data_IF_882828366689
#
_entry.id   IF_882828366689
#
_cell.length_a   1.000
_cell.length_b   1.000
_cell.length_c   1.000
_cell.angle_alpha   90.00
_cell.angle_beta   90.00
_cell.angle_gamma   90.00
#
_symmetry.space_group_name_H-M   'P 1'
#
loop_
_entity.id
_entity.type
_entity.pdbx_description
1 polymer ?
#
# COMPACT_ATOMS: atom_id res chain seq x y z
N UNK A 1 -80.55 90.53 30.64
CA UNK A 1 -80.39 90.56 29.24
C UNK A 1 -79.72 89.11 29.03
N UNK A 2 -80.44 88.28 28.35
CA UNK A 2 -80.24 86.58 28.11
C UNK A 2 -79.91 87.04 26.86
N UNK A 3 -78.27 87.20 26.12
CA UNK A 3 -78.01 86.80 24.88
C UNK A 3 -78.28 85.41 24.40
N UNK A 4 -79.29 85.69 23.66
CA UNK A 4 -79.43 84.45 22.72
C UNK A 4 -78.26 84.38 21.98
N UNK A 5 -77.63 83.37 22.00
CA UNK A 5 -77.02 82.58 20.75
C UNK A 5 -77.83 81.77 19.76
N UNK A 6 -78.11 82.34 18.91
CA UNK A 6 -78.98 81.74 17.19
C UNK A 6 -77.85 80.84 16.67
N UNK A 7 -78.31 79.41 16.90
CA UNK A 7 -77.33 78.56 16.16
C UNK A 7 -76.96 79.44 14.89
N UNK A 8 -75.45 78.76 15.14
CA UNK A 8 -74.65 78.96 13.73
C UNK A 8 -74.96 78.63 12.18
N UNK A 9 -75.26 79.16 11.66
CA UNK A 9 -75.97 78.70 10.24
C UNK A 9 -74.43 77.92 9.57
N UNK A 10 -74.88 76.40 9.36
CA UNK A 10 -73.75 75.24 9.79
C UNK A 10 -74.12 75.41 7.71
N UNK A 11 -73.93 76.28 7.19
CA UNK A 11 -74.54 75.49 5.57
C UNK A 11 -73.85 75.31 4.37
N UNK A 12 -72.23 75.24 5.47
CA UNK A 12 -70.93 74.81 4.65
C UNK A 12 -70.11 73.87 5.13
N UNK A 13 -70.70 72.84 6.32
CA UNK A 13 -69.39 71.52 6.39
C UNK A 13 -69.22 70.58 5.59
N UNK A 14 -68.07 70.21 5.46
CA UNK A 14 -67.85 69.31 4.32
C UNK A 14 -68.08 67.87 5.85
N UNK A 15 -68.45 68.39 6.42
CA UNK A 15 -68.61 67.18 7.58
C UNK A 15 -70.38 67.07 8.50
N UNK A 16 -71.22 66.06 8.19
CA UNK A 16 -72.18 66.32 8.49
C UNK A 16 -72.56 65.97 9.51
N UNK A 17 -73.63 66.94 10.46
CA UNK A 17 -74.37 66.05 11.75
C UNK A 17 -74.37 64.72 11.45
N UNK A 18 -74.56 63.38 12.90
CA UNK A 18 -74.39 62.28 12.50
C UNK A 18 -76.07 62.23 12.08
N UNK A 19 -76.07 61.19 11.25
CA UNK A 19 -77.20 60.14 11.25
C UNK A 19 -77.55 59.32 12.38
N UNK A 20 -78.58 58.79 12.85
CA UNK A 20 -78.86 57.81 13.86
C UNK A 20 -78.82 56.73 12.65
N UNK A 21 -79.56 56.84 11.90
CA UNK A 21 -79.51 55.58 11.16
C UNK A 21 -79.06 55.40 9.47
N UNK A 22 -78.82 54.47 8.86
CA UNK A 22 -78.55 54.72 7.14
C UNK A 22 -79.28 53.50 6.44
N UNK A 23 -80.17 53.87 5.30
CA UNK A 23 -80.74 52.63 4.85
C UNK A 23 -79.93 52.99 3.54
N UNK A 24 -79.65 51.80 2.71
CA UNK A 24 -79.38 51.40 1.32
C UNK A 24 -80.45 50.82 0.76
N UNK A 25 -81.30 50.98 1.35
CA UNK A 25 -82.75 50.44 0.86
C UNK A 25 -83.93 50.94 0.85
N UNK A 26 -84.66 51.06 0.06
CA UNK A 26 -86.00 52.19 -0.52
C UNK A 26 -86.72 52.24 0.72
N UNK A 27 -87.26 53.38 0.42
CA UNK A 27 -87.78 54.05 2.19
C UNK A 27 -88.84 54.44 1.60
N UNK A 28 -90.15 54.99 1.51
CA UNK A 28 -91.56 55.57 1.29
C UNK A 28 -91.25 56.96 2.03
N UNK A 29 -90.88 57.67 1.77
CA UNK A 29 -90.46 59.08 2.44
C UNK A 29 -91.91 59.95 2.40
N UNK A 30 -92.55 59.64 1.70
CA UNK A 30 -94.06 60.46 1.76
C UNK A 30 -95.07 59.64 3.51
N UNK A 31 -94.53 58.79 3.29
CA UNK A 31 -95.27 57.98 4.46
C UNK A 31 -94.31 57.25 5.25
N UNK A 32 -93.74 57.69 6.21
CA UNK A 32 -92.28 57.14 6.83
C UNK A 32 -92.79 55.73 7.31
N UNK A 33 -92.13 54.68 7.76
CA UNK A 33 -92.08 53.12 7.87
C UNK A 33 -91.97 53.21 9.65
N UNK A 34 -92.33 52.31 9.96
CA UNK A 34 -92.48 52.17 11.93
C UNK A 34 -90.31 51.61 12.27
N UNK A 35 -90.26 51.51 11.62
CA UNK A 35 -88.20 50.59 11.71
C UNK A 35 -87.69 51.23 10.43
N UNK A 36 -86.72 51.64 10.50
CA UNK A 36 -85.83 51.76 9.27
C UNK A 36 -84.40 51.10 9.88
N UNK A 37 -83.75 50.38 9.01
CA UNK A 37 -82.89 49.37 9.08
C UNK A 37 -82.99 48.24 10.81
N UNK A 38 -84.25 48.12 10.68
CA UNK A 38 -84.23 47.69 11.69
C UNK A 38 -84.44 47.76 13.34
N UNK A 39 -84.57 49.67 13.32
CA UNK A 39 -84.26 50.35 14.27
C UNK A 39 -85.54 51.10 14.43
N UNK A 40 -86.23 51.27 15.88
CA UNK A 40 -87.61 52.18 15.75
C UNK A 40 -87.00 53.53 15.91
N UNK A 41 -87.18 54.71 14.92
CA UNK A 41 -86.66 56.17 14.87
C UNK A 41 -87.76 57.04 16.13
N UNK A 42 -87.18 58.48 16.40
CA UNK A 42 -88.86 59.22 17.27
C UNK A 42 -88.25 60.18 16.33
N UNK A 43 -89.21 61.46 16.58
CA UNK A 43 -89.95 62.42 16.12
C UNK A 43 -88.24 63.41 16.10
N UNK A 44 -87.55 63.43 14.85
CA UNK A 44 -86.53 64.45 14.52
C UNK A 44 -85.05 63.49 14.51
N UNK A 45 -85.08 62.62 14.71
CA UNK A 45 -83.84 61.83 14.78
C UNK A 45 -83.44 62.07 12.82
N UNK A 46 -82.28 61.82 12.48
CA UNK A 46 -81.35 62.14 11.29
C UNK A 46 -81.48 60.53 10.57
N UNK A 47 -81.96 60.74 9.18
CA UNK A 47 -81.65 59.66 8.87
C UNK A 47 -80.87 59.65 7.82
N UNK A 48 -79.95 59.01 7.00
CA UNK A 48 -79.40 58.87 5.81
C UNK A 48 -80.62 57.86 4.67
N UNK A 49 -80.80 58.65 3.69
CA UNK A 49 -81.94 57.61 2.91
C UNK A 49 -80.47 58.06 1.64
N UNK A 50 -79.77 56.86 0.95
CA UNK A 50 -78.58 56.42 -0.34
C UNK A 50 -79.24 55.21 -1.12
N UNK A 51 -80.35 54.61 -0.65
CA UNK A 51 -80.40 53.35 -1.40
C UNK A 51 -82.30 53.94 -2.15
N UNK A 52 -82.30 54.84 -2.41
CA UNK A 52 -84.03 54.94 -3.33
C UNK A 52 -83.99 54.95 -4.48
N UNK A 53 -84.90 54.35 -4.86
CA UNK A 53 -85.55 53.51 -6.29
C UNK A 53 -85.01 54.64 -7.33
N UNK A 54 -85.40 56.40 -6.87
CA UNK A 54 -85.26 57.22 -7.46
C UNK A 54 -83.87 58.04 -6.39
N UNK A 55 -82.68 57.86 -7.46
CA UNK A 55 -81.79 58.47 -6.26
C UNK A 55 -81.95 59.91 -6.11
N UNK A 56 -82.63 60.59 -7.08
CA UNK A 56 -82.87 62.04 -6.48
C UNK A 56 -83.20 62.15 -5.06
N UNK A 57 -84.23 61.50 -4.48
CA UNK A 57 -84.82 61.11 -3.13
C UNK A 57 -83.82 61.14 -2.42
N UNK A 58 -82.48 60.20 -3.03
CA UNK A 58 -81.58 60.36 -1.55
C UNK A 58 -80.87 61.31 -1.01
N UNK A 59 -80.21 61.32 0.28
CA UNK A 59 -79.90 62.35 0.73
C UNK A 59 -80.28 62.27 2.46
N UNK A 60 -80.23 63.29 3.12
CA UNK A 60 -80.42 63.44 5.02
C UNK A 60 -81.83 63.69 5.20
N UNK A 61 -82.72 62.86 5.99
CA UNK A 61 -84.06 63.36 6.09
C UNK A 61 -84.24 63.30 7.54
N UNK A 62 -85.24 64.43 8.53
CA UNK A 62 -85.82 64.35 9.39
C UNK A 62 -86.56 63.63 9.78
N UNK A 63 -87.08 62.29 10.59
CA UNK A 63 -87.95 61.51 10.61
C UNK A 63 -89.07 62.13 10.94
N UNK A 64 -90.13 62.36 10.62
CA UNK A 64 -91.66 62.91 11.22
C UNK A 64 -92.47 61.94 12.34
N UNK A 65 -92.27 61.00 12.54
CA UNK A 65 -93.49 59.65 13.13
C UNK A 65 -93.21 58.76 12.26
N UNK A 66 -94.24 57.77 12.28
CA UNK A 66 -95.09 57.12 11.23
C UNK A 66 -96.01 57.36 10.95
N UNK A 67 -96.37 57.39 9.51
CA UNK A 67 -96.99 57.42 8.27
C UNK A 67 -97.16 58.82 8.34
N UNK A 68 -96.02 59.75 9.26
CA UNK A 68 -95.64 60.85 8.37
C UNK A 68 -94.85 61.50 7.32
N UNK A 69 -95.01 62.22 6.48
CA UNK A 69 -94.27 62.62 4.97
C UNK A 69 -92.45 63.36 6.30
N UNK A 70 -91.33 62.45 5.65
CA UNK A 70 -89.99 62.41 5.84
C UNK A 70 -89.89 64.03 5.04
N UNK A 71 -89.08 64.85 6.32
CA UNK A 71 -88.72 66.35 5.43
C UNK A 71 -87.01 66.32 5.19
N UNK A 72 -86.00 66.64 4.49
CA UNK A 72 -85.16 66.74 4.49
C UNK A 72 -84.38 67.62 5.74
N UNK A 73 -83.33 67.39 6.05
CA UNK A 73 -82.64 67.59 7.21
C UNK A 73 -82.00 69.15 6.91
N UNK A 74 -81.89 70.06 7.90
CA UNK A 74 -82.03 71.45 7.73
C UNK A 74 -80.61 71.96 7.16
N UNK A 75 -79.64 71.02 7.36
CA UNK A 75 -77.94 70.95 6.97
C UNK A 75 -77.89 70.26 5.69
N UNK A 76 -79.07 69.58 5.34
CA UNK A 76 -78.84 69.14 3.65
C UNK A 76 -80.41 69.56 3.19
N UNK A 77 -80.75 70.43 3.28
CA UNK A 77 -82.19 70.86 1.88
C UNK A 77 -81.74 71.50 1.59
N UNK A 78 -80.29 72.46 1.22
CA UNK A 78 -80.54 73.68 0.06
C UNK A 78 -79.51 73.04 -0.85
N UNK A 79 -78.82 73.15 -1.99
CA UNK A 79 -77.96 72.84 -3.39
C UNK A 79 -76.60 73.59 -2.67
N UNK A 80 -76.55 74.37 -1.73
CA UNK A 80 -75.45 74.99 -1.11
C UNK A 80 -75.05 74.45 0.08
N UNK A 81 -75.76 73.58 0.74
CA UNK A 81 -75.59 72.78 2.03
C UNK A 81 -74.76 71.06 1.21
N UNK A 82 -75.61 70.47 -0.04
CA UNK A 82 -75.07 69.37 -0.44
C UNK A 82 -73.67 69.47 -1.08
N UNK A 83 -72.53 69.49 -0.66
CA UNK A 83 -71.18 69.63 -1.44
C UNK A 83 -70.96 68.18 -1.74
N UNK A 84 -69.90 68.01 -2.90
CA UNK A 84 -69.31 66.91 -3.30
C UNK A 84 -68.04 66.47 -2.22
N UNK A 85 -67.86 65.31 -2.14
CA UNK A 85 -66.70 64.89 -0.84
C UNK A 85 -67.59 65.45 0.76
N UNK A 86 -68.67 65.34 0.52
CA UNK A 86 -69.54 65.60 1.63
C UNK A 86 -69.77 64.17 2.75
N UNK A 87 -69.05 64.29 3.95
CA UNK A 87 -68.97 63.01 4.61
C UNK A 87 -70.14 63.36 5.85
N UNK A 88 -70.99 62.04 6.24
CA UNK A 88 -71.91 61.48 6.60
C UNK A 88 -72.02 60.35 7.65
N UNK A 89 -71.32 60.40 9.05
CA UNK A 89 -71.44 59.50 10.04
C UNK A 89 -72.51 58.72 10.42
N UNK A 90 -71.87 57.67 10.41
CA UNK A 90 -73.76 56.74 10.92
C UNK A 90 -73.34 56.48 12.47
N UNK A 91 -74.43 56.62 13.43
CA UNK A 91 -74.40 56.14 14.76
C UNK A 91 -75.18 55.05 14.99
N UNK A 92 -75.66 53.98 14.58
CA UNK A 92 -76.38 52.66 15.01
C UNK A 92 -76.73 52.31 13.39
N UNK A 93 -77.19 51.07 13.94
CA UNK A 93 -77.79 50.19 12.74
C UNK A 93 -77.13 49.19 11.94
N UNK A 94 -77.14 48.63 11.11
CA UNK A 94 -76.02 47.83 10.22
C UNK A 94 -75.06 48.61 9.60
N UNK A 95 -74.97 49.68 9.75
CA UNK A 95 -73.91 50.61 9.27
C UNK A 95 -73.63 51.39 10.07
N UNK A 96 -73.47 51.32 11.45
CA UNK A 96 -72.72 52.08 12.69
C UNK A 96 -70.83 52.05 12.54
N UNK A 97 -71.06 53.03 12.81
CA UNK A 97 -69.45 53.99 12.67
C UNK A 97 -68.77 53.85 11.26
N UNK A 98 -69.70 53.39 10.20
CA UNK A 98 -69.19 54.07 8.95
C UNK A 98 -69.13 55.39 8.56
N UNK A 99 -68.28 56.18 8.07
CA UNK A 99 -68.88 57.15 7.68
C UNK A 99 -69.26 57.10 5.69
N UNK A 100 -70.07 57.87 5.61
CA UNK A 100 -70.32 57.85 4.37
C UNK A 100 -70.11 59.39 3.53
N UNK A 101 -69.40 58.91 2.53
CA UNK A 101 -69.13 60.12 1.26
C UNK A 101 -70.04 60.22 0.50
N UNK A 102 -70.59 61.55 0.29
CA UNK A 102 -71.15 62.17 -1.24
C UNK A 102 -69.97 62.07 -2.33
N UNK A 103 -70.13 60.71 -3.26
CA UNK A 103 -69.32 61.05 -4.55
C UNK A 103 -69.76 61.32 -5.82
N UNK A 104 -71.14 62.11 -5.55
CA UNK A 104 -71.67 62.72 -6.64
C UNK A 104 -70.80 64.15 -7.03
N UNK A 105 -70.40 64.29 -8.65
CA UNK A 105 -69.60 65.58 -9.10
C UNK A 105 -70.53 66.91 -8.30
N UNK A 106 -69.70 68.23 -8.38
CA UNK A 106 -70.55 69.06 -8.30
C UNK A 106 -71.06 69.91 -9.31
N UNK A 107 -71.14 69.04 -10.86
CA UNK A 107 -71.89 69.49 -11.93
C UNK A 107 -73.18 68.31 -12.15
N UNK A 108 -73.12 67.50 -11.45
CA UNK A 108 -74.51 66.97 -11.38
C UNK A 108 -75.47 66.94 -10.33
N UNK A 109 -75.14 68.40 -9.20
CA UNK A 109 -75.88 68.88 -8.50
C UNK A 109 -76.63 69.64 -9.17
N UNK A 110 -78.23 69.76 -9.42
CA UNK A 110 -78.96 70.60 -9.99
C UNK A 110 -80.18 71.23 -9.95
N UNK A 111 -80.60 72.07 -9.28
CA UNK A 111 -81.81 72.62 -8.84
C UNK A 111 -83.11 72.04 -9.81
N UNK A 112 -84.00 71.58 -9.09
CA UNK A 112 -85.30 71.23 -10.26
C UNK A 112 -86.99 71.82 -8.86
N UNK A 113 -87.36 72.83 -9.75
CA UNK A 113 -87.98 73.65 -8.33
C UNK A 113 -88.80 72.68 -7.61
N UNK A 114 -88.53 73.47 -6.54
CA UNK A 114 -89.33 73.03 -5.20
C UNK A 114 -88.53 71.98 -4.10
N UNK A 115 -87.48 72.08 -4.99
CA UNK A 115 -85.88 71.66 -3.66
C UNK A 115 -84.49 70.92 -4.23
N UNK A 116 -83.57 70.41 -3.31
CA UNK A 116 -82.85 69.99 -4.07
C UNK A 116 -82.34 69.17 -5.26
N UNK A 117 -82.57 69.21 -6.22
CA UNK A 117 -82.03 67.90 -7.19
C UNK A 117 -80.60 67.91 -7.26
N UNK A 118 -80.25 66.64 -7.77
CA UNK A 118 -79.19 66.23 -8.84
C UNK A 118 -79.93 64.85 -9.69
N UNK A 119 -79.21 64.84 -10.68
CA UNK A 119 -79.52 63.86 -11.44
C UNK A 119 -79.34 62.40 -10.72
N UNK A 120 -78.27 61.96 -9.56
CA UNK A 120 -78.17 61.00 -8.93
C UNK A 120 -77.65 61.42 -7.38
N UNK A 121 -78.15 61.33 -6.21
CA UNK A 121 -77.23 61.67 -5.05
C UNK A 121 -76.62 60.14 -4.68
N UNK A 122 -75.12 59.71 -4.90
CA UNK A 122 -74.71 58.52 -4.86
C UNK A 122 -73.51 58.70 -3.38
N UNK A 123 -73.78 58.02 -2.25
CA UNK A 123 -73.37 57.66 -1.00
C UNK A 123 -72.42 56.55 -1.17
N UNK A 124 -70.76 56.47 -0.82
CA UNK A 124 -70.73 55.59 -0.80
C UNK A 124 -69.13 55.22 0.73
N UNK A 125 -69.21 54.05 1.28
CA UNK A 125 -68.38 54.44 2.86
C UNK A 125 -66.85 55.12 2.53
N UNK A 126 -66.60 55.54 2.69
CA UNK A 126 -65.14 56.33 2.78
C UNK A 126 -64.03 55.13 3.49
N UNK A 127 -64.38 54.36 4.40
CA UNK A 127 -63.18 53.38 5.11
C UNK A 127 -62.41 53.15 3.81
N UNK A 128 -61.46 51.93 4.29
CA UNK A 128 -60.37 50.96 4.10
C UNK A 128 -61.60 49.69 2.98
N UNK A 129 -60.84 49.78 1.97
CA UNK A 129 -61.29 48.78 1.08
C UNK A 129 -60.55 47.55 1.41
N UNK A 130 -60.96 46.57 1.81
CA UNK A 130 -60.18 45.01 1.80
C UNK A 130 -59.92 44.62 0.77
N UNK A 131 -61.02 44.45 -0.07
CA UNK A 131 -60.25 43.81 -1.31
C UNK A 131 -59.44 44.83 -2.04
N UNK A 132 -59.19 45.50 -1.95
CA UNK A 132 -58.06 46.22 -2.50
C UNK A 132 -56.43 45.87 -2.41
N UNK A 133 -56.45 46.05 -0.97
CA UNK A 133 -56.27 45.23 -0.05
C UNK A 133 -55.08 44.19 0.44
N UNK A 134 -56.24 42.88 -0.59
CA UNK A 134 -56.37 41.51 -0.11
C UNK A 134 -55.25 41.25 -1.52
N UNK A 135 -56.13 42.11 -2.70
CA UNK A 135 -56.01 42.34 -4.28
C UNK A 135 -54.17 42.51 -4.16
N UNK A 136 -53.79 43.79 -3.42
CA UNK A 136 -52.40 44.10 -3.54
C UNK A 136 -51.21 43.21 -2.54
N UNK A 137 -51.83 42.72 -1.74
CA UNK A 137 -51.16 41.80 -0.79
C UNK A 137 -50.87 40.42 -1.60
N UNK A 138 -51.93 40.06 -2.57
CA UNK A 138 -51.77 38.55 -2.68
C UNK A 138 -50.48 38.88 -4.23
N UNK A 139 -49.96 39.41 -4.51
CA UNK A 139 -49.17 40.25 -5.74
C UNK A 139 -47.55 40.23 -5.30
N UNK A 140 -47.68 39.89 -3.75
CA UNK A 140 -46.58 40.21 -3.39
C UNK A 140 -45.74 38.68 -2.77
N UNK A 141 -44.57 38.74 -3.38
CA UNK A 141 -43.73 37.55 -2.91
C UNK A 141 -42.40 37.89 -2.08
N UNK A 142 -42.04 37.18 -1.44
CA UNK A 142 -40.50 37.43 -0.59
C UNK A 142 -39.74 38.05 -1.82
N UNK A 143 -39.98 37.44 -2.90
CA UNK A 143 -38.73 38.41 -3.68
C UNK A 143 -38.98 39.79 -4.34
N UNK A 144 -39.96 40.36 -3.77
CA UNK A 144 -40.04 41.50 -3.85
C UNK A 144 -39.65 42.71 -3.01
N UNK A 145 -39.13 41.78 -1.88
CA UNK A 145 -38.87 42.28 -0.76
C UNK A 145 -36.73 42.88 -0.95
N UNK A 146 -36.64 43.86 -0.54
CA UNK A 146 -34.96 44.12 -0.75
C UNK A 146 -34.97 43.11 0.96
N UNK A 147 -33.64 42.66 0.89
CA UNK A 147 -32.99 41.68 1.67
C UNK A 147 -31.89 42.79 2.57
N UNK A 148 -31.92 42.65 3.87
CA UNK A 148 -31.30 43.49 4.71
C UNK A 148 -30.07 42.85 4.69
N UNK A 149 -29.03 42.92 5.78
CA UNK A 149 -27.39 42.58 6.20
C UNK A 149 -27.56 41.46 7.20
N UNK A 150 -28.41 40.82 7.67
CA UNK A 150 -29.09 40.00 9.17
C UNK A 150 -29.60 38.82 8.85
N UNK A 151 -31.06 39.24 7.96
CA UNK A 151 -32.23 38.68 8.16
C UNK A 151 -32.82 38.03 6.31
N UNK A 152 -31.61 37.15 5.83
CA UNK A 152 -31.44 36.56 4.29
C UNK A 152 -32.39 36.02 4.41
N UNK A 153 -33.82 35.95 3.37
CA UNK A 153 -34.55 34.68 3.16
C UNK A 153 -33.27 33.23 2.51
N UNK A 154 -34.15 32.43 3.04
CA UNK A 154 -33.61 30.82 2.53
C UNK A 154 -33.82 30.62 0.99
N UNK A 155 -33.01 31.71 0.18
CA UNK A 155 -33.02 30.69 -1.09
C UNK A 155 -32.87 29.38 -1.23
N UNK A 156 -33.29 28.61 -1.69
CA UNK A 156 -32.04 27.05 -1.89
C UNK A 156 -30.83 26.84 -1.96
N UNK A 157 -29.77 27.51 -2.56
CA UNK A 157 -28.96 28.01 -2.55
C UNK A 157 -28.35 28.29 -1.70
N UNK A 158 -28.76 28.81 -0.57
CA UNK A 158 -28.21 29.74 0.77
C UNK A 158 -28.50 28.49 1.53
N UNK A 159 -29.89 27.97 1.86
CA UNK A 159 -30.04 26.69 2.42
C UNK A 159 -28.90 25.57 2.13
N UNK A 160 -28.56 25.34 0.83
CA UNK A 160 -27.48 24.11 0.44
C UNK A 160 -26.21 24.54 1.11
N UNK A 161 -25.64 26.02 0.99
CA UNK A 161 -24.66 26.32 1.31
C UNK A 161 -24.95 26.67 3.10
N UNK A 162 -25.83 26.53 3.93
CA UNK A 162 -25.86 26.75 5.47
C UNK A 162 -25.27 25.03 5.71
N UNK A 163 -25.85 24.30 5.38
CA UNK A 163 -25.63 23.14 5.49
C UNK A 163 -24.99 21.92 5.01
N UNK A 164 -24.95 21.96 4.00
CA UNK A 164 -23.23 21.64 3.08
C UNK A 164 -21.81 22.21 3.16
N UNK A 165 -20.73 22.07 3.23
CA UNK A 165 -19.21 22.54 2.83
C UNK A 165 -18.71 21.52 1.77
N UNK A 166 -17.48 22.57 1.56
CA UNK A 166 -16.36 21.65 0.48
C UNK A 166 -15.03 21.49 1.11
N UNK A 167 -15.39 20.90 2.23
CA UNK A 167 -14.18 21.09 3.57
C UNK A 167 -14.60 19.89 4.36
N UNK A 168 -14.06 19.05 4.78
CA UNK A 168 -14.13 18.42 5.79
C UNK A 168 -13.50 18.32 7.15
N UNK A 169 -14.07 18.53 7.76
CA UNK A 169 -13.02 19.29 9.25
C UNK A 169 -13.76 18.44 10.63
N UNK A 170 -12.76 18.30 11.75
CA UNK A 170 -12.95 17.31 12.39
C UNK A 170 -14.04 18.09 13.65
N UNK A 171 -14.97 17.83 14.49
CA UNK A 171 -15.32 18.25 15.21
C UNK A 171 -16.58 19.24 14.87
N UNK A 172 -16.81 19.32 13.35
CA UNK A 172 -17.81 19.69 13.11
C UNK A 172 -19.28 18.57 12.67
N UNK A 173 -20.07 18.65 13.68
CA UNK A 173 -21.63 17.76 13.50
C UNK A 173 -22.85 18.39 13.17
N UNK A 174 -22.82 19.85 12.48
CA UNK A 174 -23.92 20.67 12.26
C UNK A 174 -23.64 20.56 10.43
N UNK A 175 -22.86 20.27 10.07
CA UNK A 175 -22.76 20.39 8.79
C UNK A 175 -22.33 19.09 8.14
N UNK A 176 -22.75 18.78 6.44
CA UNK A 176 -22.51 17.76 6.11
C UNK A 176 -21.27 18.17 4.82
N UNK A 177 -20.68 17.21 4.73
CA UNK A 177 -19.22 17.71 3.47
C UNK A 177 -19.82 17.20 2.19
N UNK A 178 -19.63 18.16 0.95
CA UNK A 178 -20.08 17.85 -0.18
C UNK A 178 -19.30 16.18 -0.43
N UNK A 179 -19.91 15.64 -2.00
CA UNK A 179 -19.35 14.61 -2.37
C UNK A 179 -17.87 14.80 -2.94
N UNK A 180 -17.50 16.08 -3.13
CA UNK A 180 -15.97 16.46 -3.75
C UNK A 180 -15.06 16.29 -2.72
N UNK A 181 -15.17 16.77 -1.77
CA UNK A 181 -14.79 16.82 -0.44
C UNK A 181 -14.73 15.37 -0.06
N UNK A 182 -15.58 14.58 0.29
CA UNK A 182 -15.51 13.19 0.42
C UNK A 182 -14.19 12.07 -0.61
N UNK A 183 -14.60 12.72 -1.56
CA UNK A 183 -13.92 12.34 -2.65
C UNK A 183 -12.51 12.36 -2.40
N UNK A 184 -11.91 13.90 -2.29
CA UNK A 184 -10.66 14.14 -2.03
C UNK A 184 -10.16 13.96 -1.19
N UNK A 185 -10.71 13.86 0.15
CA UNK A 185 -10.47 13.27 1.63
C UNK A 185 -9.92 11.80 1.21
N UNK A 186 -10.56 10.55 0.44
CA UNK A 186 -10.57 9.59 0.38
C UNK A 186 -9.69 9.07 -0.47
N UNK A 187 -9.67 9.80 -1.78
CA UNK A 187 -8.39 9.71 -2.69
C UNK A 187 -6.80 10.06 -2.34
N UNK A 188 -6.77 10.43 -1.40
CA UNK A 188 -5.63 10.74 -0.65
C UNK A 188 -5.03 9.35 0.70
N UNK A 189 -6.11 8.45 1.08
CA UNK A 189 -6.03 7.77 1.68
C UNK A 189 -5.32 6.47 1.70
N UNK A 190 -5.70 5.62 0.45
CA UNK A 190 -5.23 4.22 0.06
C UNK A 190 -3.57 4.87 -0.61
N UNK A 191 -3.36 5.76 -1.51
CA UNK A 191 -1.90 5.89 -2.20
C UNK A 191 -1.35 6.71 -1.10
N UNK A 192 -1.43 7.30 -0.05
CA UNK A 192 -0.52 8.51 0.98
C UNK A 192 -0.17 7.60 2.15
N UNK A 193 -0.12 6.51 2.16
CA UNK A 193 0.95 5.90 3.66
C UNK A 193 2.23 5.86 2.84
N UNK A 194 2.98 6.25 2.24
CA UNK A 194 4.16 6.36 1.52
C UNK A 194 5.05 5.17 2.61
N UNK A 195 4.66 5.22 3.89
CA UNK A 195 6.11 4.30 4.16
C UNK A 195 5.53 3.14 3.87
N UNK A 196 3.92 2.66 3.76
CA UNK A 196 3.66 1.19 3.09
C UNK A 196 4.54 0.94 1.79
N UNK A 197 3.86 1.93 1.28
CA UNK A 197 4.14 2.39 -0.19
C UNK A 197 5.65 2.15 -0.61
N UNK A 198 6.76 2.78 0.09
CA UNK A 198 7.68 2.91 -0.25
C UNK A 198 8.10 1.50 0.76
N UNK A 199 7.89 0.90 1.77
CA UNK A 199 8.23 -0.91 2.73
C UNK A 199 7.71 -1.75 1.05
N UNK A 200 6.73 -1.79 0.57
CA UNK A 200 6.21 -2.34 -0.30
C UNK A 200 7.50 -2.47 -1.91
N UNK A 201 7.46 -1.32 -2.49
CA UNK A 201 8.50 -0.87 -3.51
C UNK A 201 10.54 -1.74 -2.90
N UNK A 202 10.29 -2.34 -1.71
CA UNK A 202 11.46 -2.70 -1.30
C UNK A 202 11.87 -3.30 -1.80
N UNK A 203 12.45 -3.88 -3.25
CA UNK A 203 12.79 -4.94 -3.68
C UNK A 203 14.00 -5.99 -3.03
N UNK A 204 14.77 -4.86 -2.38
CA UNK A 204 15.43 -5.97 -0.89
C UNK A 204 14.16 -6.45 -0.38
N UNK A 205 15.02 -7.94 -0.50
CA UNK A 205 14.15 -9.52 0.28
C UNK A 205 14.57 -10.40 -0.30
N UNK A 206 15.53 -11.23 0.60
CA UNK A 206 16.15 -10.97 2.10
C UNK A 206 16.57 -9.47 1.93
N UNK A 207 15.70 -8.09 2.40
CA UNK A 207 15.87 -7.09 2.37
C UNK A 207 17.25 -6.38 1.77
N UNK A 208 17.56 -6.77 0.66
CA UNK A 208 19.18 -6.54 -0.30
C UNK A 208 19.54 -7.44 1.17
N UNK A 209 19.20 -8.10 2.04
CA UNK A 209 19.51 -8.28 3.07
C UNK A 209 21.14 -9.04 2.52
N UNK A 210 22.06 -8.62 2.85
CA UNK A 210 23.62 -9.19 2.88
C UNK A 210 23.61 -10.29 4.01
N UNK A 211 25.39 -11.11 3.71
CA UNK A 211 25.25 -12.34 4.09
C UNK A 211 25.45 -11.56 5.61
N UNK A 212 26.17 -10.63 5.96
CA UNK A 212 26.36 -9.75 7.63
C UNK A 212 24.81 -10.15 8.13
N UNK A 213 24.17 -9.98 7.95
CA UNK A 213 22.31 -9.82 8.30
C UNK A 213 21.84 -10.95 8.65
N UNK A 214 22.32 -11.99 8.06
CA UNK A 214 22.17 -13.37 8.17
C UNK A 214 23.13 -13.98 8.98
N UNK A 215 24.02 -13.62 9.53
CA UNK A 215 25.31 -13.86 10.17
C UNK A 215 25.68 -14.93 9.58
N UNK A 216 25.94 -14.68 8.01
CA UNK A 216 27.08 -15.67 7.16
C UNK A 216 27.76 -14.39 6.60
N UNK A 217 28.75 -13.68 7.57
CA UNK A 217 29.29 -12.09 6.56
C UNK A 217 31.04 -12.93 6.01
N UNK A 218 31.14 -13.93 7.21
CA UNK A 218 32.10 -15.13 6.74
C UNK A 218 32.43 -15.87 5.78
N UNK A 219 31.11 -16.44 5.14
CA UNK A 219 30.84 -17.24 4.78
C UNK A 219 30.63 -16.58 2.99
N UNK A 220 32.02 -16.93 2.27
CA UNK A 220 32.18 -16.84 1.50
C UNK A 220 31.01 -17.15 0.14
N UNK A 221 30.88 -16.43 -1.06
CA UNK A 221 30.17 -16.95 -2.00
C UNK A 221 30.38 -17.69 -3.19
N UNK A 222 31.11 -18.76 -2.33
CA UNK A 222 31.75 -20.02 -3.74
C UNK A 222 30.45 -21.01 -3.70
N UNK A 223 30.55 -21.06 -5.13
CA UNK A 223 29.49 -22.68 -5.57
C UNK A 223 31.08 -23.60 -5.42
N UNK A 224 30.17 -24.35 -4.44
CA UNK A 224 31.32 -25.48 -4.06
C UNK A 224 31.16 -26.59 -5.10
N UNK A 225 30.37 -26.42 -5.85
CA UNK A 225 30.55 -27.74 -6.93
C UNK A 225 31.43 -27.81 -8.08
N UNK A 226 31.98 -26.57 -8.13
CA UNK A 226 32.55 -25.67 -9.34
C UNK A 226 34.45 -25.85 -8.05
N UNK A 227 34.87 -26.70 -8.75
CA UNK A 227 36.16 -26.96 -8.16
C UNK A 227 37.55 -25.99 -8.59
N UNK A 228 37.08 -25.28 -9.53
CA UNK A 228 38.02 -23.66 -9.79
C UNK A 228 37.76 -23.31 -9.17
N UNK A 229 36.53 -22.98 -8.03
CA UNK A 229 36.90 -21.84 -7.28
C UNK A 229 37.75 -21.92 -5.93
N UNK A 230 38.15 -22.81 -5.80
CA UNK A 230 39.83 -23.50 -4.92
C UNK A 230 40.58 -22.68 -5.95
N UNK A 231 40.79 -21.98 -6.00
CA UNK A 231 42.15 -20.75 -6.67
C UNK A 231 43.66 -20.70 -6.13
N UNK A 232 43.19 -21.08 -4.86
CA UNK A 232 44.34 -20.61 -4.00
C UNK A 232 44.06 -21.26 -2.26
N UNK A 233 45.12 -21.66 -1.56
CA UNK A 233 44.63 -21.99 -0.23
C UNK A 233 45.07 -23.79 -0.15
N UNK A 234 45.09 -24.20 1.21
CA UNK A 234 45.08 -25.48 1.03
C UNK A 234 43.91 -25.90 1.88
N UNK A 235 43.44 -26.87 1.29
CA UNK A 235 42.45 -27.60 1.56
C UNK A 235 42.76 -28.60 2.75
N UNK A 236 42.59 -28.83 4.29
CA UNK A 236 42.71 -29.67 5.13
C UNK A 236 42.65 -30.91 4.87
N UNK A 237 43.33 -32.09 5.25
CA UNK A 237 43.09 -33.38 4.88
C UNK A 237 42.08 -33.61 5.32
N UNK A 238 41.37 -33.39 6.77
CA UNK A 238 39.87 -33.14 7.03
C UNK A 238 38.74 -33.74 5.97
N UNK A 239 39.20 -32.54 5.34
CA UNK A 239 38.09 -31.97 3.99
C UNK A 239 38.06 -33.15 2.55
N UNK A 240 39.39 -33.80 2.63
CA UNK A 240 39.33 -34.48 1.53
C UNK A 240 39.34 -35.99 1.89
N UNK A 241 37.78 -36.34 0.80
CA UNK A 241 37.33 -38.32 1.03
C UNK A 241 38.51 -39.29 0.86
N UNK A 242 38.26 -39.89 1.67
CA UNK A 242 39.21 -41.45 1.72
C UNK A 242 39.09 -41.54 0.62
N UNK A 243 40.08 -42.30 0.11
CA UNK A 243 39.79 -43.44 -1.87
C UNK A 243 39.58 -42.33 -2.86
N UNK A 244 40.82 -40.78 -2.95
CA UNK A 244 40.85 -39.88 -4.21
C UNK A 244 41.31 -41.15 -5.29
N UNK A 245 40.56 -41.31 -6.38
CA UNK A 245 41.01 -41.77 -7.58
C UNK A 245 42.46 -41.15 -8.27
N UNK A 246 43.18 -41.82 -8.05
CA UNK A 246 44.23 -42.03 -8.77
C UNK A 246 44.92 -41.21 -10.00
N UNK A 247 43.54 -41.29 -10.72
CA UNK A 247 43.17 -40.35 -12.28
C UNK A 247 43.06 -38.70 -11.60
N UNK A 248 42.65 -38.46 -10.74
CA UNK A 248 42.43 -37.44 -9.87
C UNK A 248 43.96 -36.58 -9.18
N UNK A 249 45.03 -37.20 -9.14
CA UNK A 249 46.52 -36.83 -8.77
C UNK A 249 47.75 -36.54 -8.90
N UNK A 250 47.03 -36.21 -10.86
CA UNK A 250 47.68 -35.75 -11.67
C UNK A 250 47.46 -35.29 -12.85
N UNK A 251 47.66 -35.79 -13.80
CA UNK A 251 47.14 -35.17 -15.62
C UNK A 251 45.88 -37.13 -15.81
N UNK A 252 46.10 -37.56 -14.88
CA UNK A 252 45.23 -39.00 -14.81
C UNK A 252 46.07 -40.27 -15.88
N UNK A 253 47.01 -39.91 -16.08
CA UNK A 253 48.12 -41.31 -16.31
C UNK A 253 48.35 -42.60 -15.80
N UNK A 254 48.21 -41.82 -14.07
CA UNK A 254 48.11 -43.19 -13.05
C UNK A 254 46.86 -43.56 -12.85
N UNK A 255 46.89 -44.76 -12.75
CA UNK A 255 45.47 -45.32 -12.79
C UNK A 255 45.39 -45.70 -11.20
N UNK A 256 44.28 -46.34 -10.38
CA UNK A 256 43.66 -47.14 -8.82
C UNK A 256 44.65 -47.98 -9.11
N UNK A 257 45.16 -48.89 -9.72
CA UNK A 257 46.06 -50.13 -10.21
C UNK A 257 47.32 -49.84 -9.79
N UNK A 258 47.81 -48.66 -10.63
CA UNK A 258 49.47 -48.87 -10.87
C UNK A 258 49.83 -47.95 -9.62
N UNK A 259 49.18 -47.08 -8.92
CA UNK A 259 48.96 -46.52 -7.63
C UNK A 259 48.93 -47.17 -6.77
N UNK A 260 48.36 -48.30 -6.40
CA UNK A 260 48.40 -49.35 -5.45
C UNK A 260 49.22 -50.29 -5.47
N UNK A 261 50.43 -50.45 -6.47
CA UNK A 261 51.44 -50.76 -6.55
C UNK A 261 52.26 -50.28 -5.67
N UNK A 262 52.54 -49.31 -5.38
CA UNK A 262 53.29 -48.40 -4.11
C UNK A 262 52.78 -48.97 -2.84
N UNK A 263 52.07 -49.59 -2.79
CA UNK A 263 51.60 -50.00 -1.30
C UNK A 263 52.99 -51.48 -0.69
N UNK A 264 53.53 -51.71 -1.32
CA UNK A 264 54.26 -52.73 -0.79
C UNK A 264 55.69 -51.79 -1.10
N UNK A 265 56.19 -50.93 -1.59
CA UNK A 265 57.32 -50.36 -1.67
C UNK A 265 57.89 -49.88 -0.28
N UNK A 266 58.86 -50.72 0.51
CA UNK A 266 59.38 -50.58 1.99
C UNK A 266 60.44 -49.14 1.64
N UNK A 267 60.86 -48.62 0.84
CA UNK A 267 61.96 -47.66 0.82
C UNK A 267 61.44 -46.72 -0.75
N UNK A 268 62.48 -45.69 -0.53
CA UNK A 268 61.91 -44.99 -2.18
C UNK A 268 62.09 -46.04 -3.27
N UNK A 269 61.30 -45.79 -4.07
CA UNK A 269 61.31 -46.83 -5.39
C UNK A 269 62.34 -46.58 -5.78
N UNK A 270 63.13 -45.68 -6.06
CA UNK A 270 64.85 -45.22 -6.80
C UNK A 270 65.41 -46.23 -5.75
N UNK A 271 66.02 -46.30 -4.65
CA UNK A 271 66.90 -47.11 -3.90
C UNK A 271 66.29 -48.59 -4.44
N UNK A 272 65.16 -49.42 -4.25
CA UNK A 272 64.40 -50.19 -4.71
C UNK A 272 65.28 -50.67 -6.00
N UNK A 273 65.34 -49.70 -7.06
CA UNK A 273 65.58 -49.72 -8.31
C UNK A 273 66.89 -50.31 -8.52
N UNK A 274 67.41 -49.50 -7.86
CA UNK A 274 69.13 -49.33 -7.49
C UNK A 274 69.84 -50.65 -7.06
N UNK A 275 68.98 -51.47 -6.06
CA UNK A 275 69.46 -52.16 -5.44
C UNK A 275 69.24 -54.03 -6.19
N UNK A 276 67.80 -53.92 -7.07
CA UNK A 276 67.84 -54.97 -8.11
C UNK A 276 68.85 -54.92 -8.99
N UNK A 277 69.23 -53.34 -9.70
CA UNK A 277 70.40 -53.98 -10.72
C UNK A 277 72.12 -53.82 -10.06
N UNK A 278 72.57 -53.54 -8.78
CA UNK A 278 73.18 -54.53 -8.34
C UNK A 278 73.10 -55.78 -7.84
N UNK A 279 72.14 -56.41 -7.71
CA UNK A 279 71.76 -58.02 -7.81
C UNK A 279 72.33 -58.42 -9.23
N UNK A 280 71.89 -57.76 -10.31
CA UNK A 280 72.75 -58.46 -11.76
C UNK A 280 74.14 -58.46 -11.89
N UNK A 281 74.84 -57.53 -10.65
CA UNK A 281 76.25 -58.22 -10.85
C UNK A 281 76.71 -59.39 -10.13
N UNK A 282 77.61 -59.79 -10.72
CA UNK A 282 78.16 -61.09 -10.07
C UNK A 282 79.55 -60.34 -9.01
N UNK A 283 79.43 -60.43 -7.89
CA UNK A 283 80.44 -59.81 -6.58
C UNK A 283 81.74 -60.62 -7.26
N UNK A 284 82.50 -59.75 -6.80
CA UNK A 284 83.96 -60.79 -7.51
C UNK A 284 84.80 -60.33 -6.43
N UNK A 285 85.69 -60.91 -6.26
CA UNK A 285 86.65 -61.21 -5.44
C UNK A 285 87.94 -61.59 -6.01
N UNK A 286 89.30 -61.08 -6.01
CA UNK A 286 90.55 -61.70 -6.22
C UNK A 286 91.30 -61.63 -4.82
N UNK A 287 92.01 -63.26 -5.09
CA UNK A 287 92.96 -63.56 -3.87
C UNK A 287 94.16 -64.58 -4.87
N UNK A 288 95.03 -63.62 -3.98
CA UNK A 288 96.51 -65.04 -3.82
C UNK A 288 96.62 -65.39 -2.75
N UNK A 289 96.09 -65.81 -1.81
CA UNK A 289 96.12 -66.27 -0.57
C UNK A 289 95.14 -67.28 -0.29
N UNK A 290 94.94 -68.02 0.92
CA UNK A 290 94.00 -69.02 1.33
C UNK A 290 92.95 -68.03 1.45
N UNK A 291 91.24 -68.45 1.20
CA UNK A 291 90.72 -67.65 1.02
C UNK A 291 89.11 -68.10 1.27
N UNK A 292 88.47 -68.01 2.20
CA UNK A 292 87.03 -68.06 2.72
C UNK A 292 85.87 -67.79 1.73
N UNK A 293 85.12 -68.35 1.02
CA UNK A 293 84.54 -67.29 0.58
C UNK A 293 83.00 -67.37 1.22
N UNK A 294 82.43 -66.35 0.83
CA UNK A 294 81.68 -65.40 1.90
C UNK A 294 80.37 -65.69 0.99
N UNK A 295 79.43 -65.35 2.17
CA UNK A 295 77.92 -65.92 1.20
C UNK A 295 77.62 -65.23 -0.26
N UNK A 296 78.38 -64.00 -0.19
CA UNK A 296 78.09 -62.93 -1.08
C UNK A 296 78.72 -63.15 -2.53
N UNK A 297 79.80 -63.79 -2.48
CA UNK A 297 80.63 -64.14 -3.80
C UNK A 297 79.81 -64.95 -4.96
N UNK A 298 80.19 -64.02 -5.63
CA UNK A 298 79.33 -65.17 -6.54
C UNK A 298 80.78 -65.66 -7.92
N UNK A 299 81.70 -65.10 -8.21
CA UNK A 299 83.27 -65.14 -8.44
C UNK A 299 84.13 -64.85 -7.51
N UNK A 300 85.26 -65.67 -8.29
CA UNK A 300 86.93 -65.64 -7.14
C UNK A 300 87.67 -66.34 -8.10
N UNK A 301 88.59 -64.91 -8.34
CA UNK A 301 89.71 -65.22 -9.05
C UNK A 301 91.18 -65.37 -8.29
N UNK A 302 91.46 -66.89 -8.72
CA UNK A 302 92.39 -67.27 -7.83
C UNK A 302 94.06 -67.15 -8.62
N UNK A 303 94.77 -66.46 -7.81
CA UNK A 303 95.92 -65.88 -8.27
C UNK A 303 97.26 -66.81 -8.12
N UNK A 304 97.03 -67.79 -8.71
CA UNK A 304 98.19 -69.18 -8.62
C UNK A 304 99.55 -69.19 -8.55
N UNK A 305 99.77 -68.09 -9.17
CA UNK A 305 101.28 -67.11 -9.71
C UNK A 305 102.03 -66.75 -8.80
N UNK A 306 100.89 -66.59 -7.23
CA UNK A 306 101.47 -65.98 -6.14
C UNK A 306 101.79 -66.45 -5.11
N UNK A 307 102.57 -66.27 -3.69
CA UNK A 307 103.80 -67.00 -3.11
C UNK A 307 103.11 -68.41 -2.29
N UNK A 308 101.83 -68.56 -2.49
CA UNK A 308 101.28 -69.67 -1.98
C UNK A 308 101.22 -70.63 -2.58
N UNK A 309 101.70 -72.10 -1.78
CA UNK A 309 102.14 -73.48 -3.51
C UNK A 309 101.10 -73.68 -2.63
N UNK A 310 99.71 -74.69 -3.38
CA UNK A 310 98.72 -75.09 -2.88
C UNK A 310 97.44 -73.79 -2.33
N UNK A 311 97.45 -72.79 -3.29
CA UNK A 311 96.04 -71.95 -2.95
C UNK A 311 94.81 -72.71 -2.58
N UNK A 312 94.18 -72.72 -0.90
CA UNK A 312 93.04 -73.36 -0.67
C UNK A 312 91.73 -71.90 -0.55
N UNK A 313 90.46 -72.44 -1.77
CA UNK A 313 89.80 -71.75 -1.49
C UNK A 313 88.78 -72.47 -0.47
N UNK A 314 87.98 -72.07 0.56
CA UNK A 314 86.98 -72.99 1.78
C UNK A 314 85.65 -72.17 0.74
N UNK A 315 84.83 -72.89 0.49
CA UNK A 315 83.36 -72.35 0.12
C UNK A 315 82.83 -72.10 1.41
N UNK A 316 81.60 -71.38 1.34
CA UNK A 316 80.64 -70.91 2.57
C UNK A 316 79.92 -71.77 3.25
N UNK A 317 80.18 -72.19 4.36
CA UNK A 317 79.04 -72.62 5.39
C UNK A 317 77.24 -72.74 4.24
N UNK A 318 77.16 -74.35 4.11
CA UNK A 318 75.83 -74.25 3.64
C UNK A 318 75.05 -74.08 4.54
N UNK A 319 73.80 -73.18 4.41
CA UNK A 319 72.48 -72.54 4.59
C UNK A 319 71.66 -72.77 3.92
N UNK A 320 70.66 -73.08 4.34
CA UNK A 320 69.53 -72.91 3.79
C UNK A 320 69.00 -71.75 2.73
N UNK A 321 69.45 -70.57 2.99
CA UNK A 321 70.00 -69.02 2.48
C UNK A 321 70.61 -69.56 1.11
N UNK A 322 71.33 -70.74 1.20
CA UNK A 322 72.38 -69.88 -0.18
C UNK A 322 71.82 -71.13 -0.93
N UNK A 323 70.29 -72.12 -1.03
CA UNK A 323 69.93 -72.46 -1.71
C UNK A 323 70.09 -72.26 -3.30
N UNK A 324 71.07 -72.88 -4.78
CA UNK A 324 70.86 -72.26 -5.53
C UNK A 324 71.89 -71.31 -6.11
N UNK A 325 72.71 -70.96 -4.42
CA UNK A 325 73.86 -69.96 -4.98
C UNK A 325 75.06 -71.12 -5.88
N UNK A 326 75.19 -70.00 -6.96
CA UNK A 326 76.37 -70.22 -7.84
C UNK A 326 77.45 -69.41 -7.03
N UNK A 327 78.86 -70.15 -7.51
CA UNK A 327 80.37 -69.28 -7.07
C UNK A 327 81.15 -70.29 -8.45
N UNK A 328 81.84 -69.20 -9.40
CA UNK A 328 82.83 -69.41 -10.04
C UNK A 328 84.27 -69.50 -9.30
N UNK A 329 84.96 -70.78 -9.04
CA UNK A 329 86.23 -70.49 -8.80
C UNK A 329 86.97 -70.64 -10.05
N UNK A 330 88.49 -69.71 -10.48
CA UNK A 330 89.14 -69.28 -11.33
C UNK A 330 90.29 -69.47 -11.37
N UNK A 331 91.08 -69.97 -11.79
CA UNK A 331 92.81 -69.27 -11.68
C UNK A 331 92.73 -68.48 -12.95
N UNK A 332 93.26 -67.39 -12.26
CA UNK A 332 93.91 -66.18 -12.66
C UNK A 332 94.89 -66.04 -13.24
N UNK A 333 95.91 -66.90 -12.20
CA UNK A 333 97.13 -66.56 -12.46
C UNK A 333 98.10 -67.55 -13.19
N UNK A 334 97.59 -68.88 -13.55
CA UNK A 334 98.43 -69.54 -14.85
C UNK A 334 99.12 -70.39 -14.41
N UNK A 335 99.60 -70.37 -13.15
CA UNK A 335 100.04 -71.26 -12.16
C UNK A 335 99.30 -72.56 -11.87
N UNK A 336 98.56 -73.20 -11.85
CA UNK A 336 97.75 -74.08 -11.20
C UNK A 336 98.16 -75.67 -11.47
N UNK A 337 99.11 -75.65 -12.52
CA UNK A 337 99.81 -76.88 -12.97
C UNK A 337 100.55 -77.29 -11.88
N UNK A 338 101.74 -76.00 -11.53
CA UNK A 338 102.66 -76.40 -10.69
C UNK A 338 102.37 -76.04 -8.94
N UNK A 339 100.96 -75.18 -8.61
CA UNK A 339 100.20 -74.89 -7.81
C UNK A 339 99.06 -74.77 -7.97
N UNK A 340 98.53 -76.21 -7.42
CA UNK A 340 97.42 -76.47 -7.44
C UNK A 340 96.19 -75.47 -6.59
N UNK A 341 94.97 -74.99 -7.16
CA UNK A 341 94.16 -74.39 -6.41
C UNK A 341 92.92 -75.45 -5.96
N UNK A 342 92.90 -75.49 -4.88
CA UNK A 342 92.11 -76.50 -3.83
C UNK A 342 91.18 -75.87 -3.51
N UNK A 343 89.86 -76.37 -4.15
CA UNK A 343 88.41 -75.90 -3.40
C UNK A 343 88.15 -76.98 -2.33
N UNK A 344 87.88 -76.35 -1.19
CA UNK A 344 87.17 -77.24 0.19
C UNK A 344 85.84 -76.78 0.31
N UNK A 345 85.81 -77.81 0.98
CA UNK A 345 84.18 -78.10 1.57
C UNK A 345 84.16 -77.26 3.19
N UNK A 346 83.44 -76.19 3.82
CA UNK A 346 83.92 -75.77 4.75
C UNK A 346 82.53 -77.21 5.86
N UNK A 347 83.71 -77.46 6.87
CA UNK A 347 83.53 -78.43 8.13
C UNK A 347 82.91 -79.87 7.51
N UNK A 348 82.01 -80.12 7.61
CA UNK A 348 81.41 -81.44 7.18
C UNK A 348 80.29 -81.21 6.23
N UNK A 349 80.66 -80.35 5.03
CA UNK A 349 79.58 -79.96 4.16
C UNK A 349 80.47 -81.10 2.98
N UNK A 350 79.43 -81.33 1.58
CA UNK A 350 80.32 -82.16 0.66
C UNK A 350 79.95 -81.40 -0.64
N UNK A 351 81.01 -82.15 -1.28
CA UNK A 351 80.98 -81.49 -3.06
C UNK A 351 80.85 -82.71 -3.43
N UNK A 352 80.29 -82.72 -4.59
CA UNK A 352 79.65 -83.74 -5.49
C UNK A 352 79.25 -85.08 -4.23
N UNK A 353 78.64 -84.97 -3.18
CA UNK A 353 78.35 -86.04 -2.14
C UNK A 353 78.95 -86.56 -1.38
N UNK A 354 80.90 -85.91 -1.48
CA UNK A 354 81.92 -86.26 -1.10
C UNK A 354 82.20 -85.06 -0.10
N UNK A 355 83.09 -85.75 0.79
CA UNK A 355 83.70 -84.30 2.03
C UNK A 355 84.85 -84.52 1.46
N UNK A 356 85.47 -83.88 0.58
CA UNK A 356 86.41 -83.66 -0.37
C UNK A 356 86.96 -82.60 -0.85
N UNK A 357 88.34 -82.10 -0.93
CA UNK A 357 88.52 -80.97 -1.80
C UNK A 357 88.69 -81.58 -3.13
N UNK A 358 88.47 -80.68 -4.15
CA UNK A 358 88.43 -80.84 -5.45
C UNK A 358 89.62 -79.95 -5.88
N UNK A 359 90.34 -80.19 -6.89
CA UNK A 359 91.64 -79.71 -7.21
C UNK A 359 91.48 -78.83 -9.22
N UNK A 360 91.87 -77.66 -9.26
CA UNK A 360 92.15 -77.01 -10.45
C UNK A 360 93.36 -77.69 -10.19
N UNK A 361 93.60 -78.09 -11.86
CA UNK A 361 95.52 -78.68 -12.21
C UNK A 361 95.74 -77.88 -13.59
N UNK A 362 95.44 -77.52 -14.11
CA UNK A 362 95.41 -76.93 -15.35
C UNK A 362 94.88 -75.48 -15.29
N UNK A 363 96.35 -75.04 -15.92
CA UNK A 363 96.51 -73.41 -15.56
C UNK A 363 95.30 -72.82 -16.45
N UNK A 364 94.47 -71.78 -15.86
CA UNK A 364 93.72 -71.04 -16.22
C UNK A 364 92.51 -72.05 -16.02
N UNK A 365 92.47 -73.19 -15.81
CA UNK A 365 90.74 -73.69 -15.39
C UNK A 365 89.90 -72.97 -14.79
N UNK A 366 89.09 -73.16 -14.71
CA UNK A 366 87.57 -72.92 -13.69
C UNK A 366 86.68 -74.30 -13.44
N UNK A 367 86.17 -74.07 -12.29
CA UNK A 367 85.22 -74.71 -11.80
C UNK A 367 83.68 -73.95 -10.96
N UNK A 368 82.55 -74.09 -11.88
CA UNK A 368 81.32 -73.51 -11.12
C UNK A 368 80.57 -74.66 -9.85
N UNK A 369 80.68 -74.31 -9.04
CA UNK A 369 79.85 -74.82 -8.34
C UNK A 369 78.32 -74.71 -7.78
N UNK A 370 77.00 -75.18 -7.49
CA UNK A 370 76.05 -74.40 -6.99
C UNK A 370 75.56 -75.41 -5.67
N UNK A 371 74.69 -74.42 -4.70
CA UNK A 371 75.00 -74.90 -3.47
C UNK A 371 73.33 -75.58 -3.52
N UNK A 372 72.78 -76.43 -2.92
CA UNK A 372 71.36 -76.99 -2.47
C UNK A 372 70.99 -76.22 -1.39
N UNK A 373 71.80 -75.87 -0.49
CA UNK A 373 71.33 -75.01 0.85
C UNK A 373 70.83 -75.92 1.82
N UNK A 374 71.13 -77.19 1.89
CA UNK A 374 71.66 -78.30 2.73
C UNK A 374 72.50 -78.81 3.86
N UNK A 375 73.59 -79.54 2.34
CA UNK A 375 74.61 -80.16 3.10
C UNK A 375 75.92 -80.06 2.23
N UNK A 376 75.49 -79.83 0.47
CA UNK A 376 76.75 -79.82 -0.61
C UNK A 376 76.40 -78.59 -1.70
N UNK A 377 77.46 -78.85 -1.91
CA UNK A 377 78.11 -78.01 -3.36
C UNK A 377 77.91 -78.81 -4.54
N UNK A 378 77.05 -78.64 -5.70
CA UNK A 378 77.65 -79.64 -7.02
C UNK A 378 78.39 -78.97 -8.21
N UNK A 379 79.08 -79.81 -8.63
CA UNK A 379 79.71 -79.48 -10.10
C UNK A 379 78.71 -79.02 -11.15
N UNK A 380 78.76 -78.38 -11.39
CA UNK A 380 77.86 -77.83 -13.09
C UNK A 380 78.31 -77.48 -14.36
#
# INVERSE_FOLDING_TARGET
MAFLLSPLDNSSLTYKDAVRVASSSNINIASAPALIDGLALSVGERVLLFGQSNATQNGIYIYKGVAQPMVRAKDANTLREFKPNMYVPVSEGTKAEYIYQLTTDESQIVQLDGGVGASSFTFVPADFNEALANAWLSTKTTDALAEGLVNLYFLDTRAQSAVVTQVITNGVTNKAPSEDAVYDALLLKEPANANIQQHIASTSNPHSVTKSQVGLGNVQNVDQTNASNITSGTLGESYLPTGINANKIANGTVDNTEFQYLNGVTSAVQTQLNDKEKKGYLTRIATAVNYTAASTDDYIGCDSSGTVSGLTVTLPAVTAGLNGKRIVIKDEGGAATAKNIFVAPDGFNKIDGVNASESLVVNYESITLICNGADGWFII
#
